data_IF_496929556658
#
_entry.id   IF_496929556658
#
_cell.length_a   1.000
_cell.length_b   1.000
_cell.length_c   1.000
_cell.angle_alpha   90.00
_cell.angle_beta   90.00
_cell.angle_gamma   90.00
#
_symmetry.space_group_name_H-M   'P 1'
#
loop_
_entity.id
_entity.type
_entity.pdbx_description
1 polymer ?
#
# COMPACT_ATOMS: atom_id res chain seq x y z
N UNK A 1 -3.23 42.59 4.20
CA UNK A 1 -4.25 41.66 4.02
C UNK A 1 -4.21 41.10 2.69
N UNK A 2 -3.46 39.89 2.46
CA UNK A 2 -3.06 39.48 0.81
C UNK A 2 -3.78 38.33 1.00
N UNK A 3 -4.39 38.68 0.16
CA UNK A 3 -5.42 36.97 -0.50
C UNK A 3 -4.44 36.01 -1.05
N UNK A 4 -4.06 34.51 -0.32
CA UNK A 4 -3.60 34.12 -0.63
C UNK A 4 -3.96 33.26 -2.22
N UNK A 5 -2.99 33.38 -2.71
CA UNK A 5 -2.98 32.37 -4.39
C UNK A 5 -3.46 31.09 -3.87
N UNK A 6 -4.69 30.68 -4.03
CA UNK A 6 -4.58 28.83 -4.38
C UNK A 6 -4.48 28.72 -5.65
N UNK A 7 -3.35 28.11 -5.62
CA UNK A 7 -2.58 27.06 -7.33
C UNK A 7 -3.59 26.33 -7.35
N UNK A 8 -5.05 26.54 -8.33
CA UNK A 8 -5.54 25.57 -8.65
C UNK A 8 -4.93 24.97 -10.06
N UNK A 9 -3.39 25.00 -10.32
CA UNK A 9 -3.08 23.66 -11.48
C UNK A 9 -3.97 23.12 -12.21
N UNK A 10 -4.37 22.85 -13.15
CA UNK A 10 -5.36 22.24 -13.67
C UNK A 10 -4.21 21.37 -14.43
N UNK A 11 -3.67 20.17 -14.06
CA UNK A 11 -2.98 18.96 -15.24
C UNK A 11 -3.96 18.88 -15.81
N UNK A 12 -3.96 19.37 -17.02
CA UNK A 12 -4.69 18.69 -18.49
C UNK A 12 -3.50 17.56 -18.66
N UNK A 13 -3.88 16.37 -18.43
CA UNK A 13 -3.19 15.13 -18.43
C UNK A 13 -3.91 14.32 -19.65
N UNK A 14 -3.89 14.19 -21.11
CA UNK A 14 -4.29 13.53 -21.96
C UNK A 14 -4.18 12.39 -22.05
N UNK A 15 -4.94 11.51 -21.99
CA UNK A 15 -5.25 9.86 -22.31
C UNK A 15 -5.22 9.26 -20.69
N UNK A 16 -5.59 9.80 -19.94
CA UNK A 16 -5.42 9.00 -18.60
C UNK A 16 -7.18 8.03 -18.40
N UNK A 17 -6.93 6.71 -18.23
CA UNK A 17 -8.02 6.36 -17.26
C UNK A 17 -7.95 5.86 -16.50
N UNK A 18 -9.03 6.23 -15.89
CA UNK A 18 -8.79 5.95 -13.85
C UNK A 18 -10.50 4.53 -13.53
N UNK A 19 -9.93 3.81 -13.40
CA UNK A 19 -11.32 2.86 -13.13
C UNK A 19 -11.21 2.36 -11.71
N UNK A 20 -12.40 2.89 -10.70
CA UNK A 20 -12.73 1.84 -9.41
C UNK A 20 -12.65 0.63 -9.59
N UNK A 21 -11.36 -0.11 -8.22
CA UNK A 21 -12.12 -1.58 -8.44
C UNK A 21 -12.61 -1.59 -7.59
N UNK A 22 -12.60 -1.25 -5.91
CA UNK A 22 -13.35 -1.28 -4.97
C UNK A 22 -13.60 0.23 -4.58
N UNK A 23 -14.63 0.31 -3.80
CA UNK A 23 -14.91 1.48 -3.20
C UNK A 23 -16.29 0.78 -1.75
N UNK A 24 -15.23 1.41 -0.29
CA UNK A 24 -16.13 1.22 0.58
C UNK A 24 -15.40 2.16 1.28
N UNK A 25 -16.29 1.87 2.89
CA UNK A 25 -16.18 3.00 3.95
C UNK A 25 -14.51 3.26 3.81
N UNK A 26 -13.69 2.06 4.07
CA UNK A 26 -12.25 1.51 4.62
C UNK A 26 -11.38 1.67 3.75
N UNK A 27 -11.64 1.26 2.14
CA UNK A 27 -10.96 0.83 1.18
C UNK A 27 -11.16 1.53 0.08
N UNK A 28 -10.56 2.25 -0.78
CA UNK A 28 -10.33 2.54 -2.33
C UNK A 28 -9.34 2.11 -2.99
N UNK A 29 -9.73 1.34 -4.47
CA UNK A 29 -8.52 0.41 -4.99
C UNK A 29 -9.17 1.11 -6.24
N UNK A 30 -8.13 2.36 -7.23
CA UNK A 30 -8.03 2.78 -8.16
C UNK A 30 -7.43 2.30 -9.53
N UNK A 31 -7.70 1.99 -10.34
CA UNK A 31 -6.65 1.52 -11.43
C UNK A 31 -6.35 2.97 -12.39
N UNK A 32 -5.01 3.43 -12.87
CA UNK A 32 -4.95 4.56 -13.67
C UNK A 32 -4.03 3.54 -14.53
N UNK A 33 -4.15 4.37 -15.81
CA UNK A 33 -3.72 4.37 -17.14
C UNK A 33 -3.27 5.72 -17.14
N UNK A 34 -1.77 5.95 -17.33
CA UNK A 34 -1.45 7.13 -17.51
C UNK A 34 -0.25 6.77 -18.61
N UNK A 35 -0.48 7.17 -20.26
CA UNK A 35 0.41 6.91 -21.02
C UNK A 35 0.76 5.53 -21.40
N UNK A 36 0.01 4.58 -21.26
CA UNK A 36 -0.23 2.84 -20.93
C UNK A 36 0.85 2.27 -20.03
N UNK A 37 0.98 3.21 -18.95
CA UNK A 37 1.77 2.86 -17.80
C UNK A 37 0.47 2.29 -16.71
N UNK A 38 -0.09 1.36 -16.46
CA UNK A 38 -0.84 0.53 -15.37
C UNK A 38 -0.38 1.03 -13.90
N UNK A 39 -0.89 1.96 -13.45
CA UNK A 39 -0.46 1.60 -11.46
C UNK A 39 -2.03 1.82 -10.68
N UNK A 40 -1.61 0.91 -9.80
CA UNK A 40 -3.24 0.69 -8.86
C UNK A 40 -2.73 1.74 -7.72
N UNK A 41 -3.89 2.47 -7.37
CA UNK A 41 -3.74 3.62 -6.16
C UNK A 41 -4.83 2.76 -5.35
N UNK A 42 -3.79 2.67 -3.76
CA UNK A 42 -5.01 1.99 -2.48
C UNK A 42 -4.82 3.12 -1.77
N UNK A 43 -5.71 3.37 -1.01
CA UNK A 43 -6.13 3.68 -0.29
C UNK A 43 -6.90 3.23 0.98
N UNK A 44 -6.05 3.24 2.30
CA UNK A 44 -6.63 1.95 3.09
C UNK A 44 -6.73 2.57 4.48
N UNK A 45 -7.94 2.16 5.36
CA UNK A 45 -8.07 2.24 7.21
C UNK A 45 -8.70 1.33 7.70
N UNK A 46 -7.43 0.78 8.13
CA UNK A 46 -7.78 0.00 8.57
C UNK A 46 -8.71 -0.22 10.13
N UNK A 47 -9.52 -0.80 11.00
CA UNK A 47 -10.35 -0.93 11.85
C UNK A 47 -8.98 -0.64 13.28
N UNK A 48 -9.42 0.17 14.49
CA UNK A 48 -9.14 -0.01 15.53
C UNK A 48 -8.70 -1.32 16.20
N UNK A 49 -7.32 -1.42 16.33
CA UNK A 49 -6.94 -2.79 17.26
C UNK A 49 -7.80 -3.12 17.97
N UNK A 50 -8.41 -2.48 18.96
CA UNK A 50 -10.15 -2.75 19.85
C UNK A 50 -10.84 -3.84 19.26
N UNK A 51 -11.18 -3.71 18.05
CA UNK A 51 -11.92 -4.45 16.99
C UNK A 51 -11.34 -5.39 16.42
N UNK A 52 -10.48 -6.56 17.08
CA UNK A 52 -9.54 -7.42 16.03
C UNK A 52 -9.92 -8.12 15.13
N UNK A 53 -11.40 -8.55 15.71
CA UNK A 53 -11.91 -9.46 14.27
C UNK A 53 -12.39 -8.77 13.26
N UNK A 54 -12.58 -7.26 12.94
CA UNK A 54 -12.65 -6.34 11.97
C UNK A 54 -11.05 -6.13 11.45
N UNK A 55 -10.30 -5.85 12.21
CA UNK A 55 -9.05 -5.60 11.24
C UNK A 55 -8.30 -6.27 10.88
N UNK A 56 -8.51 -7.46 11.38
CA UNK A 56 -8.01 -9.38 11.10
C UNK A 56 -8.77 -9.18 9.74
N UNK A 57 -9.99 -9.65 10.07
CA UNK A 57 -10.87 -9.66 8.21
C UNK A 57 -10.65 -8.27 7.07
N UNK A 58 -10.13 -7.27 7.98
CA UNK A 58 -9.81 -6.48 6.91
C UNK A 58 -9.01 -6.05 6.16
N UNK A 59 -7.16 -6.83 6.84
CA UNK A 59 -6.24 -7.00 6.59
C UNK A 59 -6.03 -8.33 5.09
N UNK A 60 -7.24 -8.89 5.80
CA UNK A 60 -7.01 -10.03 4.82
C UNK A 60 -7.89 -10.29 3.39
N UNK A 61 -8.58 -8.91 3.30
CA UNK A 61 -9.15 -8.52 2.19
C UNK A 61 -8.39 -7.67 1.50
N UNK A 62 -7.62 -6.86 1.96
CA UNK A 62 -6.36 -6.15 1.51
C UNK A 62 -5.01 -6.50 0.79
N UNK A 63 -5.12 -7.96 1.32
CA UNK A 63 -3.98 -9.19 1.10
C UNK A 63 -4.36 -9.66 -0.34
N UNK A 64 -5.74 -10.23 0.07
CA UNK A 64 -6.72 -10.60 -1.29
C UNK A 64 -6.84 -9.71 -2.64
N UNK A 65 -6.89 -8.32 -2.34
CA UNK A 65 -6.15 -7.53 -3.37
C UNK A 65 -4.79 -7.37 -4.10
N UNK A 66 -4.46 -7.19 -3.03
CA UNK A 66 -2.60 -6.77 -3.32
C UNK A 66 -2.22 -8.29 -4.31
N UNK A 67 -2.66 -9.13 -4.10
CA UNK A 67 -1.82 -10.51 -4.62
C UNK A 67 -2.02 -10.31 -6.40
N UNK A 68 -3.83 -9.88 -6.87
CA UNK A 68 -4.07 -9.77 -8.33
C UNK A 68 -4.02 -8.43 -8.76
N UNK A 69 -3.02 -7.66 -8.22
CA UNK A 69 -2.77 -6.01 -8.66
C UNK A 69 -2.14 -5.78 -9.27
N UNK A 70 -2.17 -4.65 -10.04
CA UNK A 70 -1.05 -4.52 -11.49
C UNK A 70 0.96 -4.20 -10.58
N UNK A 71 1.41 -4.48 -11.55
CA UNK A 71 2.94 -4.57 -11.42
C UNK A 71 3.42 -3.39 -10.23
N UNK A 72 2.67 -1.98 -10.68
CA UNK A 72 2.52 -0.80 -9.98
C UNK A 72 2.01 -0.34 -8.89
N UNK A 73 2.18 -0.41 -7.98
CA UNK A 73 1.46 -0.23 -6.49
C UNK A 73 1.66 1.11 -6.04
N UNK A 74 1.10 2.07 -5.43
CA UNK A 74 0.88 3.05 -4.81
C UNK A 74 -0.09 2.85 -3.15
N UNK A 75 0.01 2.54 -2.19
CA UNK A 75 -0.66 2.47 -1.11
C UNK A 75 -0.20 3.53 0.29
N UNK A 76 -1.58 4.07 0.61
CA UNK A 76 -1.60 4.65 1.87
C UNK A 76 -2.67 4.02 2.40
N UNK A 77 -1.91 3.44 3.45
CA UNK A 77 -2.53 2.47 4.91
C UNK A 77 -2.67 3.52 6.15
N UNK A 78 -3.56 3.52 6.77
CA UNK A 78 -3.14 3.79 7.85
C UNK A 78 -3.83 2.36 8.78
N UNK A 79 -3.19 2.11 9.66
CA UNK A 79 -2.90 0.67 9.88
C UNK A 79 -3.77 0.42 11.36
N UNK A 80 -4.12 1.70 12.16
CA UNK A 80 -4.45 1.91 13.32
C UNK A 80 -3.67 1.22 14.18
N UNK A 81 -2.12 1.38 14.02
CA UNK A 81 -1.36 0.16 14.45
C UNK A 81 0.36 0.59 14.13
N UNK A 82 0.73 0.32 15.44
CA UNK A 82 2.73 0.40 15.10
C UNK A 82 3.17 -0.69 14.20
N UNK A 83 3.85 -0.13 13.53
CA UNK A 83 4.62 -1.39 13.05
C UNK A 83 6.22 -1.66 13.62
N UNK A 84 6.41 -2.66 13.86
CA UNK A 84 8.01 -2.45 13.76
C UNK A 84 8.96 -2.36 13.41
N UNK A 85 9.93 -1.86 14.05
CA UNK A 85 11.25 -1.31 13.43
C UNK A 85 12.17 -1.56 13.76
N UNK A 86 13.34 -1.68 12.61
CA UNK A 86 13.29 -1.96 11.85
C UNK A 86 12.39 -3.34 11.70
N UNK A 87 12.02 -3.55 10.65
CA UNK A 87 11.47 -4.88 9.85
C UNK A 87 11.75 -5.51 8.52
N UNK A 88 12.54 -6.65 8.53
CA UNK A 88 13.10 -6.81 7.34
C UNK A 88 13.97 -5.59 6.55
N UNK A 89 13.56 -5.82 4.92
CA UNK A 89 13.63 -4.61 4.07
C UNK A 89 12.47 -3.41 4.01
N UNK A 90 11.27 -3.82 4.87
CA UNK A 90 9.69 -3.23 4.54
C UNK A 90 9.61 -1.98 5.78
N UNK A 91 10.62 -1.62 6.57
CA UNK A 91 10.26 -0.78 7.42
C UNK A 91 11.59 0.06 7.45
N UNK A 92 11.68 1.44 7.91
CA UNK A 92 12.95 1.92 8.14
C UNK A 92 13.76 1.51 9.59
N UNK A 93 14.83 2.70 10.23
CA UNK A 93 14.65 2.57 11.67
C UNK A 93 14.14 3.46 12.21
N UNK A 94 13.61 3.92 12.04
CA UNK A 94 13.01 5.41 12.90
C UNK A 94 11.26 4.56 13.63
N UNK A 95 11.51 4.03 14.62
CA UNK A 95 10.31 3.42 15.31
C UNK A 95 9.58 4.55 16.09
N UNK A 96 8.29 4.33 16.56
CA UNK A 96 7.05 4.98 17.14
C UNK A 96 6.39 4.00 17.96
N UNK A 97 6.67 4.67 19.06
CA UNK A 97 5.77 3.32 19.88
C UNK A 97 6.13 1.80 19.90
N UNK A 98 5.46 1.52 20.55
CA UNK A 98 5.68 -0.25 20.45
C UNK A 98 4.59 -1.19 19.64
N UNK A 99 5.47 -1.72 18.77
CA UNK A 99 4.70 -2.61 17.88
C UNK A 99 3.16 -3.10 18.42
N UNK A 100 1.99 -3.45 17.49
CA UNK A 100 0.91 -3.82 17.93
C UNK A 100 0.60 -5.05 16.83
N UNK A 101 -0.46 -6.03 16.76
CA UNK A 101 -1.05 -6.83 15.62
C UNK A 101 -1.56 -6.23 14.35
N UNK A 102 -2.08 -5.01 14.35
CA UNK A 102 -2.28 -4.45 13.55
C UNK A 102 -1.27 -3.63 12.40
N UNK A 103 -0.30 -3.24 13.19
CA UNK A 103 1.53 -2.86 12.34
C UNK A 103 1.81 -3.65 12.26
N UNK A 104 2.37 -5.18 13.21
CA UNK A 104 2.65 -6.48 12.29
C UNK A 104 2.07 -6.73 11.32
N UNK A 105 0.50 -6.98 11.19
CA UNK A 105 -0.40 -7.70 9.85
C UNK A 105 0.37 -6.41 8.78
N UNK A 106 -0.07 -5.08 8.73
CA UNK A 106 0.32 -4.61 7.98
C UNK A 106 1.95 -4.62 7.59
N UNK A 107 3.00 -4.81 8.13
CA UNK A 107 4.04 -5.42 8.02
C UNK A 107 4.71 -6.26 7.07
N UNK A 108 3.60 -7.65 7.80
CA UNK A 108 3.83 -8.67 7.23
C UNK A 108 3.26 -8.51 5.38
N UNK A 109 1.93 -7.73 5.42
CA UNK A 109 1.67 -7.31 4.23
C UNK A 109 2.39 -6.59 2.67
N UNK A 110 3.35 -5.94 3.86
CA UNK A 110 4.63 -5.19 2.86
C UNK A 110 5.57 -6.02 2.40
N UNK A 111 6.14 -7.14 3.49
CA UNK A 111 6.78 -8.23 3.34
C UNK A 111 6.46 -9.12 1.49
N UNK A 112 5.29 -9.49 2.13
CA UNK A 112 4.91 -10.49 1.09
C UNK A 112 4.28 -9.75 -0.33
N UNK A 113 4.66 -8.90 -0.59
CA UNK A 113 3.85 -7.74 -2.05
C UNK A 113 5.23 -7.00 -2.06
N UNK A 114 6.13 -6.68 -1.24
CA UNK A 114 7.64 -6.41 -1.82
C UNK A 114 7.31 -5.00 -2.05
N UNK A 115 6.64 -4.23 -0.78
CA UNK A 115 6.01 -2.71 -0.58
C UNK A 115 7.40 -2.34 0.51
N UNK A 116 7.86 -1.26 0.40
CA UNK A 116 8.28 -0.58 1.42
C UNK A 116 7.87 0.90 2.27
N UNK A 117 7.66 1.18 3.89
CA UNK A 117 7.20 1.78 4.26
C UNK A 117 8.38 2.36 4.80
N UNK A 118 8.33 3.97 4.16
CA UNK A 118 9.36 5.12 4.60
C UNK A 118 8.75 5.65 5.93
N UNK A 119 7.42 5.46 6.22
CA UNK A 119 6.99 6.34 7.90
C UNK A 119 5.87 5.47 7.78
N UNK A 120 4.86 5.40 9.51
CA UNK A 120 3.98 4.85 9.46
C UNK A 120 2.77 5.81 8.42
N UNK A 121 1.76 5.19 7.44
CA UNK A 121 1.30 5.92 7.09
C UNK A 121 1.36 6.18 5.46
N UNK A 122 2.35 5.19 5.14
CA UNK A 122 2.48 5.74 3.78
C UNK A 122 3.56 4.32 2.73
N UNK A 123 3.09 3.55 1.95
CA UNK A 123 3.80 2.86 1.32
C UNK A 123 4.15 2.86 -0.31
N UNK A 124 5.03 2.38 -0.68
CA UNK A 124 5.48 2.18 -2.04
C UNK A 124 5.83 0.81 -2.65
N UNK A 125 5.10 0.36 -3.73
CA UNK A 125 5.82 -1.38 -4.53
C UNK A 125 7.25 -0.65 -4.96
N UNK A 126 8.09 -0.94 -5.24
CA UNK A 126 9.11 -1.20 -5.94
C UNK A 126 9.24 -2.34 -7.21
N UNK A 127 8.99 -1.76 -8.51
CA UNK A 127 8.51 -2.66 -9.52
C UNK A 127 9.65 -3.60 -10.10
N UNK A 128 9.93 -4.68 -9.43
CA UNK A 128 11.42 -5.30 -9.38
C UNK A 128 10.89 -6.93 -9.67
N UNK A 129 10.20 -6.96 -11.02
CA UNK A 129 10.38 -8.47 -11.03
C UNK A 129 11.46 -9.19 -11.38
N UNK A 130 12.47 -9.96 -10.27
CA UNK A 130 13.20 -10.85 -10.39
C UNK A 130 12.44 -12.35 -9.84
N UNK A 131 11.74 -12.86 -9.98
CA UNK A 131 11.64 -14.43 -9.42
C UNK A 131 12.76 -15.36 -9.61
N UNK A 132 13.18 -15.74 -8.47
CA UNK A 132 14.43 -16.95 -9.01
C UNK A 132 13.72 -17.81 -9.45
N UNK A 133 14.21 -18.07 -11.06
CA UNK A 133 14.28 -19.48 -11.43
C UNK A 133 14.85 -20.36 -10.33
N UNK A 134 13.81 -20.94 -9.65
CA UNK A 134 14.56 -22.62 -8.64
C UNK A 134 15.16 -23.12 -9.95
N UNK A 135 16.55 -23.67 -10.21
CA UNK A 135 17.23 -24.01 -10.68
C UNK A 135 16.54 -26.06 -11.10
N UNK A 136 16.64 -26.65 -11.76
CA UNK A 136 16.44 -28.08 -11.50
C UNK A 136 17.63 -28.38 -10.93
N UNK A 137 17.49 -29.70 -9.61
CA UNK A 137 19.19 -30.07 -9.63
C UNK A 137 19.18 -30.70 -10.97
N UNK A 138 20.30 -30.80 -11.69
CA UNK A 138 21.05 -31.57 -12.48
C UNK A 138 21.38 -32.97 -12.00
N UNK A 139 20.86 -33.91 -12.43
CA UNK A 139 21.31 -35.46 -12.02
C UNK A 139 20.66 -36.23 -13.58
#
# INVERSE_FOLDING_TARGET
MDSGASIRTVLEWPRQRISIVREDERLLIVNVDVGGAKVALVSAHCPHAAKKQEAEAFLDILTGYLRDTLPLVVIGIDPNGRMPCPFEQVTGDLADGNPDSNGLGAANICSDHGLWAPSPGFFRSQASRVRPVRGRPET
#
